data_IF_982086936739
#
_entry.id   IF_982086936739
#
_cell.length_a   1.000
_cell.length_b   1.000
_cell.length_c   1.000
_cell.angle_alpha   90.00
_cell.angle_beta   90.00
_cell.angle_gamma   90.00
#
_symmetry.space_group_name_H-M   'P 1'
#
loop_
_entity.id
_entity.type
_entity.pdbx_description
1 polymer ?
#
# COMPACT_ATOMS: atom_id res chain seq x y z
N UNK A 1 -15.83 -12.99 -1.48
CA UNK A 1 -15.39 -12.39 -2.48
C UNK A 1 -14.80 -11.60 -2.00
N UNK A 2 -12.79 -11.94 -2.45
CA UNK A 2 -12.26 -10.98 -1.49
C UNK A 2 -11.90 -9.67 -2.85
N UNK A 3 -11.50 -8.18 -1.97
CA UNK A 3 -11.60 -7.23 -2.41
C UNK A 3 -9.78 -7.13 -2.58
N UNK A 4 -9.53 -6.33 -3.97
CA UNK A 4 -8.27 -6.10 -4.34
C UNK A 4 -8.54 -4.99 -4.62
N UNK A 5 -6.83 -4.58 -3.89
CA UNK A 5 -6.42 -2.90 -3.72
C UNK A 5 -5.12 -3.27 -4.79
N UNK A 6 -4.70 -2.41 -5.49
CA UNK A 6 -3.46 -1.95 -6.55
C UNK A 6 -2.82 -0.64 -5.91
N UNK A 7 -1.96 -1.14 -5.04
CA UNK A 7 -1.16 0.27 -4.00
C UNK A 7 -0.26 0.91 -4.62
N UNK A 8 -0.35 1.95 -4.99
CA UNK A 8 0.85 2.58 -5.51
C UNK A 8 1.60 3.98 -4.55
N UNK A 9 2.51 4.53 -4.14
CA UNK A 9 3.11 5.04 -2.88
C UNK A 9 3.99 5.52 -3.39
N UNK A 10 4.53 6.80 -3.34
CA UNK A 10 6.17 7.41 -3.33
C UNK A 10 6.84 7.54 -1.70
N UNK A 11 6.26 6.49 -0.70
CA UNK A 11 6.74 6.62 0.20
C UNK A 11 8.35 5.77 1.24
N UNK A 12 8.57 4.83 -0.58
CA UNK A 12 9.77 4.46 -0.56
C UNK A 12 9.41 3.15 0.82
N UNK A 13 10.72 2.09 0.39
CA UNK A 13 10.53 0.79 1.26
C UNK A 13 11.12 0.45 2.58
N UNK A 14 11.81 2.31 2.55
CA UNK A 14 12.92 1.74 3.77
C UNK A 14 12.24 2.22 5.49
N UNK A 15 11.45 2.47 5.42
CA UNK A 15 11.03 3.05 6.41
C UNK A 15 9.60 2.12 6.75
N UNK A 16 8.66 2.22 8.00
CA UNK A 16 7.42 1.77 8.16
C UNK A 16 6.06 1.69 7.26
N UNK A 17 6.11 3.04 6.78
CA UNK A 17 4.93 3.34 6.14
C UNK A 17 4.18 2.79 5.31
N UNK A 18 4.49 2.22 4.09
CA UNK A 18 3.57 1.11 3.37
C UNK A 18 3.58 0.08 4.48
N UNK A 19 3.80 -0.66 5.10
CA UNK A 19 3.60 -1.31 6.39
C UNK A 19 2.36 -0.92 6.86
N UNK A 20 2.56 0.22 7.69
CA UNK A 20 1.47 0.97 8.37
C UNK A 20 0.51 1.38 7.51
N UNK A 21 0.32 1.31 6.27
CA UNK A 21 -0.78 2.00 5.31
C UNK A 21 -1.74 0.56 5.14
N UNK A 22 -0.73 -0.52 4.84
CA UNK A 22 -1.32 -2.00 4.44
C UNK A 22 -2.44 -2.49 5.77
N UNK A 23 -1.41 -2.13 6.84
CA UNK A 23 -2.13 -2.21 8.23
C UNK A 23 -3.53 -1.86 8.78
N UNK A 24 -3.76 -0.13 8.19
CA UNK A 24 -4.69 0.03 8.02
C UNK A 24 -5.99 -0.07 7.06
N UNK A 25 -5.76 -0.61 5.68
CA UNK A 25 -6.49 -1.36 5.18
C UNK A 25 -6.96 -2.25 5.27
N UNK A 26 -6.27 -3.55 5.76
CA UNK A 26 -6.25 -4.57 6.69
C UNK A 26 -7.79 -4.46 7.82
N UNK A 27 -7.20 -3.28 8.86
CA UNK A 27 -8.10 -3.13 9.84
C UNK A 27 -9.19 -3.03 9.12
N UNK A 28 -9.65 -2.49 7.97
CA UNK A 28 -11.23 -2.21 7.69
C UNK A 28 -11.37 -3.54 7.38
N UNK A 29 -10.92 -4.18 6.41
CA UNK A 29 -11.07 -5.57 5.26
C UNK A 29 -10.22 -6.57 5.77
N UNK A 30 -10.40 -7.34 6.56
CA UNK A 30 -9.20 -8.38 6.92
C UNK A 30 -8.99 -9.21 5.38
N UNK A 31 -10.29 -9.51 4.33
CA UNK A 31 -9.52 -10.14 3.68
C UNK A 31 -9.51 -9.72 2.13
N UNK A 32 -9.07 -8.21 2.27
CA UNK A 32 -8.44 -7.77 1.27
C UNK A 32 -7.49 -8.22 0.77
N UNK A 33 -6.84 -8.13 -0.50
CA UNK A 33 -5.72 -8.56 -1.50
C UNK A 33 -5.13 -7.53 -1.96
N UNK A 34 -4.49 -7.23 -1.10
CA UNK A 34 -3.50 -5.95 -1.27
C UNK A 34 -2.09 -5.78 -2.36
N UNK A 35 -2.18 -5.94 -3.86
CA UNK A 35 -1.03 -6.02 -4.29
C UNK A 35 -0.20 -4.71 -5.05
N UNK A 36 1.17 -4.36 -4.31
CA UNK A 36 1.90 -3.90 -4.69
C UNK A 36 2.27 -3.08 -5.90
N UNK A 37 1.99 -2.05 -6.88
CA UNK A 37 2.54 -1.81 -8.04
C UNK A 37 4.03 -1.34 -7.73
N UNK A 38 4.54 -0.38 -7.14
CA UNK A 38 5.63 0.08 -6.66
C UNK A 38 5.39 1.11 -5.51
N UNK A 39 6.64 1.43 -4.43
CA UNK A 39 6.30 2.34 -3.54
C UNK A 39 8.13 3.06 -3.90
N UNK A 40 8.41 3.23 -5.05
CA UNK A 40 9.43 3.63 -4.65
C UNK A 40 9.33 4.26 -6.51
N UNK A 41 8.79 5.39 -6.37
CA UNK A 41 8.50 6.54 -7.35
C UNK A 41 8.94 8.28 -6.83
N UNK A 42 9.77 8.82 -7.56
CA UNK A 42 10.00 10.31 -7.02
C UNK A 42 9.15 11.03 -5.93
N UNK A 43 9.51 11.37 -5.26
CA UNK A 43 8.43 12.14 -3.96
C UNK A 43 7.94 13.17 -4.67
N UNK A 44 6.47 13.42 -4.69
CA UNK A 44 5.38 13.83 -5.21
C UNK A 44 5.40 14.24 -6.62
N UNK A 45 5.93 13.53 -7.81
CA UNK A 45 6.18 13.92 -9.29
C UNK A 45 4.90 13.02 -9.72
N UNK A 46 3.96 14.44 -10.00
CA UNK A 46 2.46 14.10 -10.18
C UNK A 46 2.33 14.18 -12.15
#
# INVERSE_FOLDING_TARGET
MNSNIALLTDFGTKDYFVGAMKGAILSINETTNIVDITHEIPLQDV
#
